data_IF_883061459200
#
_entry.id   IF_883061459200
#
_cell.length_a   1.000
_cell.length_b   1.000
_cell.length_c   1.000
_cell.angle_alpha   90.00
_cell.angle_beta   90.00
_cell.angle_gamma   90.00
#
_symmetry.space_group_name_H-M   'P 1'
#
loop_
_entity.id
_entity.type
_entity.pdbx_description
1 polymer ?
#
# COMPACT_ATOMS: atom_id res chain seq x y z
N UNK A 1 -60.27 22.32 16.71
CA UNK A 1 -59.58 22.77 17.25
C UNK A 1 -58.29 22.10 17.47
N UNK A 2 -58.36 20.59 17.58
CA UNK A 2 -57.82 19.66 18.35
C UNK A 2 -56.32 18.91 16.82
N UNK A 3 -56.98 19.22 15.76
CA UNK A 3 -56.46 18.17 15.03
C UNK A 3 -55.12 19.30 14.11
N UNK A 4 -55.21 20.22 14.45
CA UNK A 4 -53.52 21.27 13.93
C UNK A 4 -53.15 21.14 15.03
N UNK A 5 -52.85 20.72 16.52
CA UNK A 5 -51.88 20.58 17.23
C UNK A 5 -50.63 19.68 16.89
N UNK A 6 -51.19 18.28 16.38
CA UNK A 6 -50.79 17.07 16.22
C UNK A 6 -49.52 17.04 15.45
N UNK A 7 -49.78 17.78 14.23
CA UNK A 7 -48.74 18.29 12.89
C UNK A 7 -47.83 18.90 13.49
N UNK A 8 -47.82 19.93 14.95
CA UNK A 8 -46.50 21.00 14.90
C UNK A 8 -45.81 20.10 15.89
N UNK A 9 -46.23 19.40 16.78
CA UNK A 9 -45.54 18.41 17.61
C UNK A 9 -44.91 17.44 16.95
N UNK A 10 -44.82 17.17 15.48
CA UNK A 10 -44.76 15.94 15.00
C UNK A 10 -42.99 16.53 13.67
N UNK A 11 -44.08 17.69 13.49
CA UNK A 11 -42.57 18.65 12.72
C UNK A 11 -41.60 18.97 14.18
N UNK A 12 -41.35 19.62 14.77
CA UNK A 12 -41.07 19.87 16.17
C UNK A 12 -39.85 18.97 16.35
N UNK A 13 -40.66 17.36 16.51
CA UNK A 13 -39.89 16.03 17.63
C UNK A 13 -38.20 15.79 16.21
N UNK A 14 -39.40 15.73 14.64
CA UNK A 14 -38.01 15.29 13.60
C UNK A 14 -37.27 16.54 13.48
N UNK A 15 -37.37 17.84 13.23
CA UNK A 15 -36.56 19.17 13.71
C UNK A 15 -35.52 18.98 14.54
N UNK A 16 -35.81 18.18 16.15
CA UNK A 16 -35.20 18.13 17.22
C UNK A 16 -33.90 17.01 16.98
N UNK A 17 -34.68 15.85 16.29
CA UNK A 17 -33.60 14.56 16.28
C UNK A 17 -32.58 15.19 15.14
N UNK A 18 -32.79 15.55 13.85
CA UNK A 18 -31.93 16.24 12.49
C UNK A 18 -30.78 17.23 13.69
N UNK A 19 -30.89 17.76 14.28
CA UNK A 19 -29.92 18.68 15.18
C UNK A 19 -29.13 17.81 16.38
N UNK A 20 -29.80 16.60 16.45
CA UNK A 20 -28.37 15.54 17.52
C UNK A 20 -27.43 15.17 16.84
N UNK A 21 -27.94 15.19 15.57
CA UNK A 21 -26.72 14.40 14.57
C UNK A 21 -25.74 15.17 14.36
N UNK A 22 -25.30 15.90 14.49
CA UNK A 22 -24.74 17.11 13.98
C UNK A 22 -23.77 17.59 15.53
N UNK A 23 -23.51 17.12 16.46
CA UNK A 23 -22.69 17.04 17.94
C UNK A 23 -21.77 16.04 18.15
N UNK A 24 -20.86 15.61 17.06
CA UNK A 24 -20.39 14.20 17.46
C UNK A 24 -18.67 14.61 16.14
N UNK A 25 -18.48 15.62 15.96
CA UNK A 25 -16.99 15.48 15.40
C UNK A 25 -16.44 16.81 16.30
N UNK A 26 -15.31 15.82 17.13
CA UNK A 26 -14.77 17.13 18.11
C UNK A 26 -13.60 17.63 17.08
N UNK A 27 -13.70 18.76 17.07
CA UNK A 27 -13.04 20.00 16.24
C UNK A 27 -11.25 19.05 15.91
N UNK A 28 -10.82 18.35 14.78
CA UNK A 28 -10.07 17.95 14.59
C UNK A 28 -8.86 18.92 14.59
N UNK A 29 -7.87 18.29 15.61
CA UNK A 29 -6.75 19.22 15.64
C UNK A 29 -6.01 19.91 14.07
N UNK A 30 -6.09 21.24 14.15
CA UNK A 30 -5.36 21.35 12.16
C UNK A 30 -3.94 20.99 11.88
N UNK A 31 -4.36 20.90 11.28
CA UNK A 31 -2.79 19.99 10.44
C UNK A 31 -2.06 20.83 10.03
N UNK A 32 -0.92 21.20 10.89
CA UNK A 32 -0.06 22.44 9.99
C UNK A 32 1.15 21.59 9.12
N UNK A 33 1.15 22.27 8.00
CA UNK A 33 2.15 21.62 6.92
C UNK A 33 3.32 22.98 6.73
N UNK A 34 4.27 22.39 7.08
CA UNK A 34 5.62 23.76 6.71
C UNK A 34 5.55 23.21 5.08
N UNK A 35 5.61 22.30 4.57
CA UNK A 35 6.25 22.20 3.25
C UNK A 35 5.28 21.16 2.64
N UNK A 36 4.86 21.11 1.16
CA UNK A 36 4.52 20.05 -0.04
C UNK A 36 5.15 20.61 -0.99
N UNK A 37 4.81 19.04 -1.94
CA UNK A 37 5.18 19.70 -3.22
C UNK A 37 5.09 18.13 -4.05
N UNK A 38 5.84 18.33 -4.84
CA UNK A 38 5.86 16.96 -5.87
C UNK A 38 6.87 16.82 -6.82
N UNK A 39 7.63 15.70 -7.50
CA UNK A 39 8.41 15.74 -8.36
C UNK A 39 8.63 13.96 -8.60
N UNK A 40 9.39 14.04 -9.71
CA UNK A 40 9.56 12.73 -10.80
C UNK A 40 10.90 11.78 -10.54
N UNK A 41 11.00 10.64 -9.97
CA UNK A 41 12.66 10.03 -9.56
C UNK A 41 12.55 8.90 -10.64
N UNK A 42 13.88 8.07 -10.58
CA UNK A 42 14.44 7.14 -11.52
C UNK A 42 14.27 7.44 -12.68
N UNK A 43 13.55 6.62 -13.40
CA UNK A 43 13.42 5.65 -14.90
C UNK A 43 14.54 5.89 -15.88
N UNK A 44 13.99 6.23 -16.81
CA UNK A 44 15.04 5.96 -18.44
C UNK A 44 14.79 6.73 -19.01
N UNK A 45 15.57 7.47 -19.76
CA UNK A 45 15.72 8.57 -20.96
C UNK A 45 15.89 7.68 -22.08
N UNK A 46 15.38 7.76 -23.40
CA UNK A 46 16.11 6.99 -24.33
C UNK A 46 15.81 8.57 -25.53
N UNK A 47 16.46 8.26 -26.33
CA UNK A 47 16.59 9.45 -27.23
C UNK A 47 16.94 8.92 -28.74
N UNK A 48 16.39 9.46 -29.24
CA UNK A 48 16.07 8.75 -31.05
C UNK A 48 17.61 9.57 -32.26
N UNK A 49 18.31 8.41 -33.02
CA UNK A 49 19.25 8.98 -33.42
C UNK A 49 18.87 9.88 -34.39
N UNK A 50 19.84 10.87 -34.61
CA UNK A 50 20.11 12.21 -35.31
C UNK A 50 19.66 13.50 -34.93
N UNK A 51 18.98 14.23 -35.94
CA UNK A 51 18.87 15.69 -34.92
C UNK A 51 16.81 16.26 -35.44
N UNK A 52 16.96 16.64 -34.33
CA UNK A 52 15.39 17.16 -34.01
C UNK A 52 15.14 18.32 -34.83
N UNK A 53 14.47 18.27 -36.22
CA UNK A 53 13.97 19.64 -37.17
C UNK A 53 12.33 19.97 -36.24
N UNK A 54 12.65 21.00 -36.33
CA UNK A 54 10.81 21.91 -35.81
C UNK A 54 10.00 21.63 -36.83
N UNK A 55 10.40 21.84 -38.54
CA UNK A 55 9.80 21.65 -39.11
C UNK A 55 8.92 20.30 -39.62
N UNK A 56 9.59 18.87 -38.99
CA UNK A 56 9.08 17.98 -38.97
C UNK A 56 9.20 17.18 -37.37
N UNK A 57 8.22 18.28 -37.08
CA UNK A 57 8.29 17.75 -34.98
C UNK A 57 7.44 16.39 -34.94
N UNK A 58 6.79 15.75 -36.06
CA UNK A 58 6.22 14.62 -35.54
C UNK A 58 7.25 13.58 -35.76
N UNK A 59 8.64 13.80 -37.01
CA UNK A 59 9.34 12.44 -36.87
C UNK A 59 10.07 12.41 -35.64
N UNK A 60 10.61 11.06 -35.36
CA UNK A 60 11.17 10.44 -34.27
C UNK A 60 12.76 10.94 -34.40
N UNK A 61 13.11 11.12 -35.20
CA UNK A 61 14.87 11.41 -35.26
C UNK A 61 15.02 12.96 -34.45
N UNK A 62 16.11 12.56 -33.56
CA UNK A 62 16.66 13.72 -31.98
C UNK A 62 15.47 13.63 -30.96
N UNK A 63 14.36 13.35 -31.06
CA UNK A 63 13.32 13.17 -30.38
C UNK A 63 13.90 12.40 -28.73
N UNK A 64 13.19 12.75 -27.73
CA UNK A 64 13.69 12.41 -26.37
C UNK A 64 12.27 11.69 -25.47
N UNK A 65 12.55 10.76 -25.19
CA UNK A 65 11.17 10.32 -24.31
C UNK A 65 12.09 9.81 -22.75
N UNK A 66 11.13 10.34 -21.82
CA UNK A 66 11.25 9.70 -20.32
C UNK A 66 10.20 9.18 -19.99
N UNK A 67 10.79 7.74 -19.38
CA UNK A 67 9.49 7.08 -18.88
C UNK A 67 10.30 6.13 -18.09
N UNK A 68 9.18 5.31 -17.18
CA UNK A 68 9.33 4.43 -16.34
C UNK A 68 10.07 5.07 -14.95
N UNK A 69 9.74 6.43 -14.97
CA UNK A 69 9.89 6.97 -13.45
C UNK A 69 9.09 6.59 -12.45
N UNK A 70 9.17 6.93 -11.41
CA UNK A 70 8.19 6.87 -10.41
C UNK A 70 7.84 8.64 -9.96
N UNK A 71 6.43 8.85 -9.34
CA UNK A 71 6.20 10.13 -8.86
C UNK A 71 5.74 10.21 -7.63
N UNK A 72 6.64 11.16 -7.01
CA UNK A 72 6.46 11.24 -5.49
C UNK A 72 5.89 12.31 -5.21
N UNK A 73 4.36 12.41 -4.41
CA UNK A 73 4.03 13.81 -3.67
C UNK A 73 4.78 13.41 -2.49
N UNK A 74 4.37 14.54 -1.74
CA UNK A 74 4.83 14.79 -0.15
C UNK A 74 4.64 15.87 0.20
N UNK A 75 4.42 15.54 1.63
CA UNK A 75 3.97 16.87 2.49
C UNK A 75 4.75 16.65 4.06
N UNK A 76 5.75 18.07 4.77
CA UNK A 76 6.27 18.13 5.71
C UNK A 76 5.73 18.53 6.56
N UNK A 77 5.43 18.31 7.85
CA UNK A 77 4.59 18.87 9.28
C UNK A 77 5.93 19.84 9.97
N UNK A 78 5.13 21.04 10.52
CA UNK A 78 6.58 22.02 10.99
C UNK A 78 7.16 20.92 12.08
N UNK A 79 6.52 20.20 13.00
CA UNK A 79 7.37 19.66 13.53
C UNK A 79 7.72 17.92 13.45
N UNK A 80 8.62 17.92 12.18
CA UNK A 80 9.08 16.54 11.67
C UNK A 80 10.13 16.14 12.34
N UNK A 81 9.76 14.49 12.32
CA UNK A 81 10.26 13.10 13.04
C UNK A 81 11.64 13.42 11.94
N UNK A 82 12.41 13.08 12.45
CA UNK A 82 14.06 12.10 11.31
C UNK A 82 13.77 11.37 10.31
N UNK A 83 12.75 10.39 10.07
CA UNK A 83 12.79 9.70 9.21
C UNK A 83 11.59 9.83 8.62
N UNK A 84 11.02 10.04 7.12
CA UNK A 84 10.02 10.47 6.42
C UNK A 84 9.39 8.85 6.75
N UNK A 85 8.20 8.42 6.19
CA UNK A 85 7.63 7.44 5.65
C UNK A 85 7.39 7.64 4.45
N UNK A 86 7.82 6.56 3.45
CA UNK A 86 7.40 6.76 2.08
C UNK A 86 6.51 5.76 2.16
N UNK A 87 5.63 5.68 1.20
CA UNK A 87 4.29 4.77 1.29
C UNK A 87 4.37 4.21 -0.40
N UNK A 88 4.82 2.86 -0.99
CA UNK A 88 4.44 2.29 -1.99
C UNK A 88 3.13 1.19 -2.09
N UNK A 89 2.08 1.66 -3.04
CA UNK A 89 0.78 0.97 -3.16
C UNK A 89 1.64 -0.82 -3.66
N UNK A 90 0.17 -1.38 -3.85
CA UNK A 90 0.11 -2.93 -4.45
C UNK A 90 -0.24 -2.41 -5.75
N UNK A 91 -1.03 -3.84 -6.22
CA UNK A 91 -1.68 -4.10 -7.72
C UNK A 91 -2.87 -3.50 -7.29
N UNK A 92 -3.27 -3.00 -8.92
CA UNK A 92 -4.67 -2.37 -8.60
C UNK A 92 -4.83 -0.69 -8.00
N UNK A 93 -3.42 -0.40 -7.40
CA UNK A 93 -3.47 0.90 -6.46
C UNK A 93 -2.66 1.67 -7.13
N UNK A 94 -3.23 3.26 -6.70
CA UNK A 94 -2.22 4.24 -7.12
C UNK A 94 -2.09 4.73 -5.37
N UNK A 95 -1.32 5.79 -5.24
CA UNK A 95 -0.92 6.60 -3.88
C UNK A 95 -2.24 6.86 -3.29
N UNK A 96 -3.36 7.05 -3.87
CA UNK A 96 -4.68 6.99 -3.60
C UNK A 96 -5.13 6.60 -2.04
N UNK A 97 -4.61 5.56 -2.10
CA UNK A 97 -4.86 4.34 -1.40
C UNK A 97 -4.31 4.77 0.24
N UNK A 98 -3.09 5.56 0.00
CA UNK A 98 -2.79 5.80 1.44
C UNK A 98 -3.65 7.39 1.96
N UNK A 99 -4.49 7.83 0.65
CA UNK A 99 -5.44 9.63 1.37
C UNK A 99 -6.38 9.15 2.24
N UNK A 100 -7.51 9.82 1.61
CA UNK A 100 -8.99 9.56 2.17
C UNK A 100 -9.01 8.06 1.94
N UNK A 101 -9.66 7.78 3.12
CA UNK A 101 -10.59 6.13 3.05
C UNK A 101 -11.89 6.10 2.14
N UNK A 102 -12.03 5.14 1.57
CA UNK A 102 -13.27 4.93 0.47
C UNK A 102 -14.76 5.59 1.30
N UNK A 103 -14.88 5.72 2.49
CA UNK A 103 -16.03 6.34 3.40
C UNK A 103 -15.51 7.88 3.62
N UNK A 104 -14.46 8.22 3.44
CA UNK A 104 -14.38 9.99 3.20
C UNK A 104 -13.36 10.35 4.54
N UNK A 105 -13.16 9.14 5.95
CA UNK A 105 -12.05 9.39 6.87
C UNK A 105 -10.68 9.34 6.07
N UNK A 106 -9.85 9.90 7.50
CA UNK A 106 -8.32 10.23 7.04
C UNK A 106 -7.69 8.93 6.96
N UNK A 107 -7.25 8.56 6.29
CA UNK A 107 -6.05 7.52 5.64
C UNK A 107 -4.67 7.73 6.26
N UNK A 108 -3.91 6.87 6.04
CA UNK A 108 -2.56 7.21 6.89
C UNK A 108 -1.63 8.01 6.30
N UNK A 109 -1.82 8.82 5.51
CA UNK A 109 -1.40 9.89 4.89
C UNK A 109 -1.28 11.10 6.16
N UNK A 110 -2.88 11.62 6.41
CA UNK A 110 -3.18 11.97 7.54
C UNK A 110 -2.93 11.80 8.85
N UNK A 111 -3.15 10.43 8.92
CA UNK A 111 -2.45 10.32 10.73
C UNK A 111 -1.08 9.94 10.65
N UNK A 112 -0.62 10.05 9.68
CA UNK A 112 0.84 9.83 10.21
C UNK A 112 1.42 11.38 10.10
N UNK A 113 1.32 12.58 9.42
CA UNK A 113 1.29 13.87 9.39
C UNK A 113 0.88 14.06 10.67
N UNK A 114 -0.01 14.08 11.16
CA UNK A 114 -0.68 14.26 12.55
C UNK A 114 0.17 13.85 13.67
N UNK A 115 1.20 12.71 13.40
CA UNK A 115 1.75 12.11 14.10
C UNK A 115 3.14 12.08 14.09
N UNK A 116 3.45 13.87 12.92
CA UNK A 116 4.98 14.34 12.93
C UNK A 116 5.98 13.65 12.11
N UNK A 117 5.26 12.63 11.56
CA UNK A 117 6.23 12.16 10.12
C UNK A 117 5.93 12.71 9.14
N UNK A 118 7.10 13.21 7.90
CA UNK A 118 7.22 13.69 6.70
C UNK A 118 6.67 12.32 6.34
N UNK A 119 5.61 12.71 5.41
CA UNK A 119 4.72 11.64 4.39
C UNK A 119 5.32 11.89 2.88
N UNK A 120 6.02 10.71 2.53
CA UNK A 120 5.96 10.86 0.90
C UNK A 120 4.64 9.60 0.05
N UNK A 121 4.05 9.87 -0.78
CA UNK A 121 2.96 9.11 -1.13
C UNK A 121 3.92 8.29 -2.91
N UNK A 122 4.00 7.17 -3.10
CA UNK A 122 4.34 7.07 -4.71
C UNK A 122 3.57 6.53 -5.60
N UNK A 123 3.10 7.26 -6.85
CA UNK A 123 2.66 6.32 -7.96
C UNK A 123 3.90 5.70 -8.38
N UNK A 124 4.13 3.87 -8.36
CA UNK A 124 5.25 3.25 -8.74
C UNK A 124 5.47 3.49 -10.51
N UNK A 125 6.65 3.37 -10.97
CA UNK A 125 6.45 3.30 -12.36
C UNK A 125 5.74 2.68 -12.87
N UNK A 126 4.83 3.30 -14.65
CA UNK A 126 3.81 2.30 -15.13
C UNK A 126 2.54 2.44 -14.36
N UNK A 127 2.22 3.43 -13.18
CA UNK A 127 0.64 3.52 -12.72
C UNK A 127 0.60 5.16 -12.20
N UNK A 128 -0.74 5.74 -12.05
CA UNK A 128 -1.10 6.62 -11.94
C UNK A 128 -0.57 8.19 -12.20
N UNK A 129 0.02 8.69 -11.79
CA UNK A 129 0.76 10.01 -12.60
C UNK A 129 2.13 9.78 -12.78
N UNK A 130 2.72 8.14 -12.52
CA UNK A 130 4.13 7.95 -12.73
C UNK A 130 3.46 6.80 -14.81
N UNK A 131 2.65 7.11 -15.16
CA UNK A 131 2.11 6.26 -15.79
C UNK A 131 2.96 6.31 -17.53
N UNK A 132 3.87 6.91 -17.42
CA UNK A 132 4.97 6.89 -18.99
C UNK A 132 5.70 5.77 -18.67
N UNK A 133 5.73 4.93 -19.58
CA UNK A 133 6.07 3.71 -19.68
C UNK A 133 7.09 3.78 -20.66
N UNK A 134 8.11 2.93 -20.92
CA UNK A 134 9.33 2.26 -21.52
C UNK A 134 8.73 1.57 -22.78
N UNK A 135 7.61 0.57 -22.11
CA UNK A 135 7.38 -0.34 -22.94
C UNK A 135 5.86 0.00 -23.30
N UNK A 136 5.40 -1.04 -24.54
CA UNK A 136 4.14 -1.04 -25.29
C UNK A 136 3.05 -1.40 -24.04
N UNK A 137 2.25 -0.87 -23.79
CA UNK A 137 0.82 -1.89 -23.57
C UNK A 137 -0.38 -0.86 -23.51
N UNK A 138 -1.66 -1.80 -23.88
CA UNK A 138 -3.14 -1.93 -24.25
C UNK A 138 -3.35 -1.69 -23.21
N UNK A 139 -4.28 -0.60 -22.81
CA UNK A 139 -5.14 -0.91 -21.55
C UNK A 139 -6.44 -0.93 -21.90
N UNK A 140 -7.50 -2.04 -21.49
CA UNK A 140 -8.32 -2.29 -21.99
C UNK A 140 -9.73 -1.93 -20.75
N UNK A 141 -10.94 -1.71 -20.73
CA UNK A 141 -11.94 -1.97 -19.98
C UNK A 141 -12.13 -3.52 -19.42
N UNK A 142 -11.47 -3.93 -18.05
CA UNK A 142 -12.04 -5.28 -17.65
C UNK A 142 -12.76 -5.26 -16.48
N UNK A 143 -13.93 -5.95 -16.62
CA UNK A 143 -15.42 -5.80 -15.35
C UNK A 143 -14.72 -7.42 -14.48
N UNK A 144 -14.12 -6.62 -13.12
CA UNK A 144 -13.08 -7.34 -12.60
C UNK A 144 -13.44 -7.38 -10.95
N UNK A 145 -14.33 -6.40 -10.63
CA UNK A 145 -14.62 -5.59 -9.39
C UNK A 145 -15.16 -6.50 -8.31
N UNK A 146 -15.91 -7.86 -8.78
CA UNK A 146 -16.34 -8.50 -8.05
C UNK A 146 -15.08 -9.48 -7.54
N UNK A 147 -14.03 -9.86 -8.64
CA UNK A 147 -12.96 -10.84 -8.17
C UNK A 147 -12.09 -9.88 -7.36
N UNK A 148 -12.02 -8.50 -7.12
CA UNK A 148 -10.94 -7.90 -6.18
C UNK A 148 -11.57 -7.68 -4.65
N UNK A 149 -12.97 -7.91 -5.26
CA UNK A 149 -14.09 -7.81 -3.76
C UNK A 149 -13.38 -9.27 -2.90
N UNK A 150 -13.66 -10.20 -3.54
CA UNK A 150 -13.41 -11.77 -3.16
C UNK A 150 -11.75 -12.23 -2.74
N UNK A 151 -10.84 -11.51 -3.85
CA UNK A 151 -9.52 -11.93 -3.59
C UNK A 151 -8.81 -10.54 -2.39
N UNK A 152 -9.24 -9.19 -1.99
CA UNK A 152 -9.26 -8.80 -1.20
C UNK A 152 -9.65 -8.91 0.30
N UNK A 153 -10.34 -9.77 0.39
CA UNK A 153 -11.11 -10.59 1.50
C UNK A 153 -12.24 -9.15 2.02
N UNK A 154 -13.00 -8.70 1.48
CA UNK A 154 -14.05 -8.14 1.61
C UNK A 154 -15.12 -9.08 2.32
N UNK A 155 -15.24 -10.26 1.85
CA UNK A 155 -16.54 -11.25 2.02
C UNK A 155 -16.09 -12.39 0.58
N UNK A 156 -16.87 -13.05 0.10
CA UNK A 156 -17.41 -13.43 -0.79
C UNK A 156 -18.56 -13.41 -1.57
N UNK A 157 -17.94 -12.59 -2.56
CA UNK A 157 -18.94 -11.54 -3.25
C UNK A 157 -20.91 -12.36 -3.76
N UNK A 158 -21.83 -11.51 -3.13
CA UNK A 158 -21.99 -10.50 -2.81
C UNK A 158 -22.13 -10.08 -1.39
N UNK A 159 -21.97 -11.66 -0.56
CA UNK A 159 -21.76 -10.97 0.85
C UNK A 159 -20.13 -10.63 1.44
N UNK A 160 -20.58 -9.76 2.62
CA UNK A 160 -19.30 -9.22 3.38
C UNK A 160 -18.84 -10.42 4.26
N UNK A 161 -17.94 -10.55 4.72
CA UNK A 161 -17.52 -11.48 6.15
C UNK A 161 -18.29 -10.61 7.42
N UNK A 162 -18.67 -11.18 8.54
CA UNK A 162 -19.22 -11.01 9.25
C UNK A 162 -18.88 -10.29 10.47
N UNK A 163 -17.76 -9.71 10.14
CA UNK A 163 -16.89 -9.03 11.15
C UNK A 163 -15.95 -7.96 10.13
N UNK A 164 -16.21 -8.08 8.98
CA UNK A 164 -15.14 -7.11 8.24
C UNK A 164 -15.30 -6.11 8.61
N UNK A 165 -13.82 -5.37 8.42
CA UNK A 165 -13.39 -3.77 9.03
C UNK A 165 -13.66 -3.22 8.00
N UNK A 166 -14.60 -3.19 6.66
CA UNK A 166 -14.76 -2.51 5.41
C UNK A 166 -15.95 -1.95 5.53
N UNK A 167 -16.28 -0.35 5.28
CA UNK A 167 -17.84 0.02 5.45
C UNK A 167 -18.99 -0.65 4.29
N UNK A 168 -19.70 -1.27 4.53
CA UNK A 168 -20.59 -2.18 3.90
C UNK A 168 -21.91 -1.16 2.86
N UNK A 169 -21.58 0.20 3.35
CA UNK A 169 -22.48 1.40 2.21
C UNK A 169 -22.19 0.93 0.72
N UNK A 170 -23.16 1.30 -0.37
CA UNK A 170 -22.82 0.82 -2.06
C UNK A 170 -22.07 2.28 -2.22
N UNK A 171 -21.45 3.38 -1.64
CA UNK A 171 -21.16 4.13 -1.87
C UNK A 171 -19.36 4.23 -1.31
N UNK A 172 -19.38 3.49 -0.63
CA UNK A 172 -17.90 3.30 0.15
C UNK A 172 -17.60 2.29 -0.80
N UNK A 173 -17.98 1.41 -1.47
CA UNK A 173 -17.72 0.20 -2.36
C UNK A 173 -17.45 0.82 -3.67
N UNK A 174 -17.93 1.46 -4.42
CA UNK A 174 -18.04 2.39 -5.48
C UNK A 174 -16.85 3.35 -5.58
N UNK A 175 -17.25 3.90 -4.40
CA UNK A 175 -15.52 4.90 -4.24
C UNK A 175 -14.25 3.95 -4.07
N UNK A 176 -14.22 2.78 -3.06
CA UNK A 176 -13.25 1.32 -3.29
C UNK A 176 -12.68 1.61 -4.79
N UNK A 177 -13.71 0.59 -5.35
CA UNK A 177 -13.71 0.92 -7.28
C UNK A 177 -13.28 1.88 -7.79
N UNK A 178 -13.92 2.80 -7.85
CA UNK A 178 -13.13 3.75 -8.08
C UNK A 178 -11.62 4.42 -8.29
N UNK A 179 -11.20 3.57 -7.05
CA UNK A 179 -9.58 4.20 -6.76
C UNK A 179 -8.98 3.43 -7.66
N UNK A 180 -9.21 2.58 -8.02
CA UNK A 180 -8.51 1.33 -8.78
C UNK A 180 -7.89 1.57 -10.05
N UNK A 181 -6.29 1.68 -10.03
CA UNK A 181 -5.73 2.02 -11.21
C UNK A 181 -5.02 1.44 -11.95
N UNK A 182 -5.22 1.00 -13.03
CA UNK A 182 -4.62 0.23 -14.30
C UNK A 182 -3.06 0.62 -14.38
N UNK A 183 -2.75 -0.30 -14.72
CA UNK A 183 -0.94 -0.51 -15.20
C UNK A 183 -1.06 0.24 -16.84
N UNK A 184 -0.38 1.03 -17.10
CA UNK A 184 0.17 1.47 -18.24
C UNK A 184 1.43 0.88 -19.06
N UNK A 185 1.47 -0.30 -18.30
CA UNK A 185 2.92 -1.57 -18.93
C UNK A 185 3.15 -2.56 -17.78
N UNK A 186 3.45 -3.38 -18.73
CA UNK A 186 3.82 -4.63 -17.53
C UNK A 186 4.50 -4.15 -16.67
N UNK A 187 3.88 -5.03 -15.17
CA UNK A 187 4.53 -4.81 -13.82
C UNK A 187 6.25 -5.14 -13.92
N UNK A 188 7.48 -4.40 -13.57
CA UNK A 188 8.98 -4.89 -12.71
C UNK A 188 8.96 -4.73 -12.24
N UNK A 189 9.42 -5.53 -11.38
CA UNK A 189 9.97 -4.84 -9.70
C UNK A 189 11.53 -4.22 -9.47
N UNK A 190 12.15 -4.90 -10.76
CA UNK A 190 13.30 -4.21 -10.44
C UNK A 190 13.28 -1.98 -11.12
N UNK A 191 12.42 -2.27 -12.31
CA UNK A 191 11.98 -0.75 -12.55
C UNK A 191 11.30 0.00 -11.26
N UNK A 192 10.19 -0.68 -10.53
CA UNK A 192 10.17 0.10 -9.50
C UNK A 192 11.10 -0.13 -8.26
N UNK A 193 11.78 -0.83 -8.11
CA UNK A 193 12.69 -0.53 -7.03
C UNK A 193 14.23 0.37 -6.92
N UNK A 194 14.08 0.59 -8.35
CA UNK A 194 15.18 1.58 -9.15
C UNK A 194 14.84 2.75 -9.13
N UNK A 195 13.42 2.95 -9.38
CA UNK A 195 12.90 3.91 -9.02
C UNK A 195 12.69 4.67 -7.59
N UNK A 196 12.28 3.32 -6.83
CA UNK A 196 12.09 3.80 -5.34
C UNK A 196 13.48 4.56 -4.58
N UNK A 197 14.49 3.46 -4.73
CA UNK A 197 15.69 3.50 -4.29
C UNK A 197 16.38 5.38 -5.10
N UNK A 198 16.00 5.36 -6.25
CA UNK A 198 16.24 6.91 -6.89
C UNK A 198 15.56 7.43 -5.51
N UNK A 199 14.30 7.61 -5.00
CA UNK A 199 13.53 8.36 -3.98
C UNK A 199 14.86 8.49 -3.02
N UNK A 200 15.07 7.59 -2.28
CA UNK A 200 15.67 7.88 -1.09
C UNK A 200 17.11 8.23 -1.05
N UNK A 201 18.05 8.12 -2.51
CA UNK A 201 19.16 8.80 -2.76
C UNK A 201 18.46 10.57 -2.68
N UNK A 202 17.49 10.68 -3.39
CA UNK A 202 17.28 12.35 -3.08
C UNK A 202 17.02 12.71 -1.76
N UNK A 203 15.98 11.54 -0.90
CA UNK A 203 15.66 12.39 0.27
C UNK A 203 16.72 12.36 1.57
N UNK A 204 17.06 11.09 1.36
CA UNK A 204 18.00 10.56 2.89
C UNK A 204 17.47 9.38 2.88
N UNK A 205 17.56 8.97 4.78
CA UNK A 205 17.51 8.25 4.84
C UNK A 205 16.11 7.87 5.67
N UNK A 206 15.22 7.16 5.76
CA UNK A 206 13.86 7.06 5.49
C UNK A 206 12.96 5.21 5.87
N UNK A 207 12.08 5.32 5.95
CA UNK A 207 11.33 3.92 5.99
C UNK A 207 10.39 4.00 5.04
N UNK A 208 10.34 2.50 4.76
CA UNK A 208 9.51 2.18 3.60
C UNK A 208 8.32 1.77 3.85
N UNK A 209 7.50 2.18 3.51
CA UNK A 209 6.19 1.34 3.96
C UNK A 209 5.77 0.63 2.57
N UNK A 210 5.41 -0.92 2.52
CA UNK A 210 4.94 -0.83 1.26
C UNK A 210 3.50 -1.86 1.43
N UNK A 211 2.51 -1.89 0.61
CA UNK A 211 1.32 -3.10 0.78
C UNK A 211 1.15 -3.71 -0.62
N UNK A 212 0.89 -5.20 -0.41
CA UNK A 212 0.59 -5.89 -1.43
C UNK A 212 1.82 -6.12 -2.31
N UNK A 213 1.66 -6.33 -3.56
CA UNK A 213 2.82 -6.27 -5.09
C UNK A 213 4.00 -5.47 -4.80
N UNK A 214 3.78 -4.39 -3.63
CA UNK A 214 4.75 -3.41 -3.25
C UNK A 214 5.95 -4.20 -2.53
N UNK A 215 5.18 -5.22 -1.43
CA UNK A 215 6.30 -5.77 -1.12
C UNK A 215 7.64 -6.68 -1.63
N UNK A 216 7.14 -7.09 -2.78
CA UNK A 216 9.07 -7.63 -3.70
C UNK A 216 10.07 -6.44 -3.79
N UNK A 217 9.27 -5.33 -4.46
CA UNK A 217 10.30 -4.26 -5.07
C UNK A 217 10.53 -3.56 -3.43
N UNK A 218 10.00 -3.69 -2.35
CA UNK A 218 10.48 -3.14 -1.18
C UNK A 218 11.48 -3.73 -0.51
N UNK A 219 11.82 -4.81 -0.48
CA UNK A 219 12.59 -5.97 -0.21
C UNK A 219 14.05 -5.70 -0.90
N UNK A 220 13.58 -4.98 -2.20
CA UNK A 220 14.70 -5.15 -3.85
C UNK A 220 15.32 -3.38 -3.46
N UNK A 221 14.40 -2.39 -2.69
CA UNK A 221 15.08 -1.71 -2.58
C UNK A 221 15.91 -1.52 -1.59
N UNK A 222 15.23 -1.93 -0.36
CA UNK A 222 16.19 -2.22 1.12
C UNK A 222 17.42 -2.99 0.45
N UNK A 223 17.61 -3.63 -0.27
CA UNK A 223 18.96 -4.13 -0.59
C UNK A 223 19.58 -3.42 -1.60
N UNK A 224 19.22 -2.30 -2.07
CA UNK A 224 19.85 -1.88 -3.17
C UNK A 224 20.65 -0.35 -2.32
N UNK A 225 19.87 0.12 -1.19
CA UNK A 225 19.55 1.55 -0.75
C UNK A 225 20.07 1.28 0.74
N UNK A 226 21.18 1.62 1.09
CA UNK A 226 21.53 1.58 2.61
C UNK A 226 20.60 2.72 3.26
N UNK A 227 20.13 3.50 2.67
CA UNK A 227 19.32 4.90 3.31
C UNK A 227 17.86 4.27 3.77
N UNK A 228 17.60 3.11 3.36
CA UNK A 228 16.04 2.56 3.80
C UNK A 228 16.85 1.82 5.14
N UNK A 229 15.46 2.37 6.48
CA UNK A 229 16.16 2.10 7.52
C UNK A 229 15.64 1.67 8.59
N UNK A 230 14.12 0.99 7.53
CA UNK A 230 13.26 0.01 8.24
C UNK A 230 12.33 -0.16 7.14
N UNK A 231 11.55 -1.49 7.18
CA UNK A 231 10.55 -1.38 6.06
C UNK A 231 9.44 -2.39 6.84
N UNK A 232 7.81 -1.70 6.60
CA UNK A 232 6.64 -2.14 6.87
C UNK A 232 5.96 -2.44 5.53
N UNK A 233 5.55 -3.76 5.75
CA UNK A 233 4.75 -4.03 4.60
C UNK A 233 3.34 -4.85 4.86
N UNK A 234 2.57 -4.16 4.54
CA UNK A 234 1.38 -4.92 4.50
C UNK A 234 1.08 -5.76 3.86
N UNK A 235 0.61 -6.46 3.88
CA UNK A 235 -0.19 -7.94 3.41
C UNK A 235 0.82 -7.89 2.08
N UNK A 236 2.11 -8.23 1.69
CA UNK A 236 2.94 -8.54 1.13
C UNK A 236 2.22 -10.12 0.50
N UNK A 237 2.53 -10.63 -0.51
CA UNK A 237 2.20 -11.90 -1.04
C UNK A 237 3.34 -12.54 -1.91
N UNK A 238 4.04 -11.95 -3.10
CA UNK A 238 5.10 -12.62 -3.84
C UNK A 238 6.49 -11.64 -3.70
N UNK A 239 7.21 -11.97 -4.34
CA UNK A 239 8.55 -11.22 -3.92
C UNK A 239 9.56 -11.71 -2.81
N UNK A 240 9.22 -12.71 -2.42
CA UNK A 240 10.26 -13.06 -0.94
C UNK A 240 11.59 -13.50 -1.53
N UNK A 241 12.57 -12.85 -1.25
CA UNK A 241 13.86 -12.97 -1.93
C UNK A 241 14.52 -14.25 -0.83
N UNK A 242 15.36 -15.53 -1.31
CA UNK A 242 15.70 -16.38 0.06
C UNK A 242 17.37 -16.34 -0.45
N UNK A 243 18.55 -16.85 0.35
CA UNK A 243 19.63 -16.90 0.07
C UNK A 243 19.71 -18.54 -1.09
N UNK A 244 20.68 -18.10 -1.89
CA UNK A 244 21.08 -19.47 -2.83
C UNK A 244 21.41 -20.66 -1.89
N UNK A 245 20.58 -21.82 -2.25
CA UNK A 245 21.03 -22.92 -1.23
C UNK A 245 20.01 -23.24 -0.11
N UNK A 246 19.20 -22.19 0.06
CA UNK A 246 18.22 -22.10 1.38
C UNK A 246 16.92 -21.21 1.16
N UNK A 247 16.36 -21.65 -0.27
CA UNK A 247 15.11 -21.77 -0.75
C UNK A 247 13.84 -22.85 -0.53
N UNK A 248 13.13 -22.17 -0.17
CA UNK A 248 11.60 -23.39 0.49
C UNK A 248 11.45 -23.79 -0.74
N UNK A 249 10.39 -24.87 -0.39
CA UNK A 249 9.85 -25.78 -1.18
C UNK A 249 8.72 -24.87 -1.61
N UNK A 250 7.96 -25.11 -3.10
CA UNK A 250 7.01 -24.19 -3.27
C UNK A 250 5.63 -24.34 -2.47
N UNK A 251 4.83 -23.23 -2.06
CA UNK A 251 3.74 -23.67 -1.40
C UNK A 251 2.61 -23.76 -2.06
N UNK A 252 1.85 -24.78 -2.54
CA UNK A 252 1.19 -25.30 -3.15
C UNK A 252 -0.28 -24.46 -2.76
N UNK A 253 -1.06 -23.91 -3.59
CA UNK A 253 -2.47 -22.77 -3.10
C UNK A 253 -3.27 -23.64 -4.24
N UNK A 254 -4.60 -23.38 -4.06
CA UNK A 254 -5.65 -23.29 -4.84
C UNK A 254 -6.20 -22.02 -5.36
N UNK A 255 -4.91 -21.32 -4.97
CA UNK A 255 -5.30 -19.47 -5.42
C UNK A 255 -5.07 -19.50 -6.92
N UNK A 256 -5.18 -18.29 -7.60
CA UNK A 256 -5.42 -18.54 -8.95
C UNK A 256 -4.44 -18.63 -9.83
N UNK A 257 -3.15 -17.78 -8.78
CA UNK A 257 -1.89 -17.75 -9.05
C UNK A 257 -1.00 -18.83 -9.21
N UNK A 258 -1.61 -19.98 -8.76
CA UNK A 258 -1.38 -21.40 -8.33
C UNK A 258 -0.08 -21.37 -7.54
N UNK A 259 1.26 -21.95 -7.46
CA UNK A 259 1.71 -22.52 -6.53
C UNK A 259 2.90 -20.96 -5.78
N UNK A 260 3.10 -20.66 -4.53
CA UNK A 260 4.22 -19.72 -4.42
C UNK A 260 4.93 -20.06 -4.40
N UNK A 261 5.86 -19.58 -4.75
CA UNK A 261 7.64 -19.69 -4.99
C UNK A 261 8.35 -18.37 -4.46
N UNK A 262 9.53 -18.67 -3.59
CA UNK A 262 10.20 -17.97 -3.65
C UNK A 262 11.22 -17.58 -4.44
N UNK A 263 12.29 -16.20 -4.53
CA UNK A 263 13.18 -15.85 -5.86
C UNK A 263 14.58 -16.47 -4.74
N UNK A 264 15.51 -17.07 -5.41
CA UNK A 264 16.75 -17.11 -5.01
C UNK A 264 17.90 -15.93 -5.20
N UNK A 265 18.70 -14.81 -4.38
CA UNK A 265 19.22 -14.27 -4.44
C UNK A 265 20.81 -14.96 -4.08
N UNK A 266 22.20 -13.80 -4.21
CA UNK A 266 23.22 -14.23 -3.52
C UNK A 266 23.12 -13.97 -1.88
N UNK A 267 23.68 -14.95 -1.19
CA UNK A 267 23.69 -14.58 0.46
C UNK A 267 24.24 -13.23 0.76
N UNK A 268 25.17 -12.50 0.23
CA UNK A 268 25.59 -11.01 0.54
C UNK A 268 24.39 -10.35 0.26
N UNK A 269 23.68 -10.06 -0.47
CA UNK A 269 22.61 -9.63 -0.48
C UNK A 269 21.33 -9.38 0.32
N UNK A 270 21.37 -10.83 0.49
CA UNK A 270 20.01 -11.21 1.37
C UNK A 270 20.46 -10.71 3.00
N UNK A 271 22.17 -10.71 3.15
CA UNK A 271 22.39 -10.16 4.04
C UNK A 271 22.14 -8.71 4.46
N UNK A 272 21.92 -8.20 3.24
CA UNK A 272 21.39 -6.20 3.40
C UNK A 272 20.24 -6.46 3.81
N UNK A 273 19.19 -7.25 4.30
CA UNK A 273 17.94 -7.49 4.87
C UNK A 273 18.11 -7.18 6.05
N UNK A 274 19.03 -7.90 6.92
CA UNK A 274 19.06 -8.57 8.21
C UNK A 274 19.44 -7.18 9.10
N UNK A 275 20.56 -6.13 8.38
CA UNK A 275 20.86 -4.99 9.23
C UNK A 275 19.73 -3.81 9.20
N UNK A 276 18.41 -4.10 9.11
CA UNK A 276 17.58 -3.58 9.39
C UNK A 276 16.12 -3.61 10.04
N UNK A 277 15.33 -3.32 10.72
CA UNK A 277 14.01 -3.94 11.20
C UNK A 277 13.11 -3.96 10.54
N UNK A 278 12.47 -5.09 10.36
CA UNK A 278 10.90 -5.14 9.23
C UNK A 278 9.96 -5.85 10.00
N UNK A 279 8.32 -5.13 9.70
CA UNK A 279 7.49 -5.81 10.39
C UNK A 279 6.52 -5.75 9.05
N UNK A 280 6.12 -7.30 9.26
CA UNK A 280 5.01 -7.81 8.19
C UNK A 280 3.63 -7.51 8.66
N UNK A 281 2.77 -7.49 8.24
CA UNK A 281 0.93 -7.23 8.52
C UNK A 281 0.30 -7.89 7.60
N UNK A 282 -0.41 -8.85 8.15
CA UNK A 282 -1.26 -9.73 7.78
C UNK A 282 -2.83 -9.36 8.80
N UNK A 283 -4.08 -9.03 7.72
CA UNK A 283 -5.28 -9.24 8.23
C UNK A 283 -5.82 -10.47 8.54
N UNK A 284 -7.39 -10.39 8.69
CA UNK A 284 -7.90 -11.55 8.71
C UNK A 284 -8.55 -12.37 7.77
N UNK A 285 -9.45 -13.24 8.41
CA UNK A 285 -9.75 -14.25 6.98
C UNK A 285 -8.86 -14.65 6.08
N UNK A 286 -7.93 -15.32 6.32
CA UNK A 286 -7.22 -16.29 6.43
C UNK A 286 -7.11 -17.60 6.97
N UNK A 287 -7.21 -18.22 5.83
CA UNK A 287 -7.12 -19.84 6.07
C UNK A 287 -6.22 -20.28 6.54
N UNK A 288 -6.32 -21.15 8.14
CA UNK A 288 -4.97 -21.34 8.89
C UNK A 288 -4.39 -23.13 8.26
N UNK A 289 -4.92 -24.01 7.48
CA UNK A 289 -4.99 -24.96 6.96
C UNK A 289 -5.58 -24.84 5.36
N UNK A 290 -4.41 -25.95 4.68
CA UNK A 290 -4.83 -25.91 3.17
C UNK A 290 -6.34 -26.15 2.71
N UNK A 291 -7.02 -25.59 2.00
CA UNK A 291 -8.48 -25.46 1.49
C UNK A 291 -8.68 -25.18 -0.39
N UNK A 292 -10.08 -25.63 -0.50
CA UNK A 292 -9.91 -25.52 -1.84
C UNK A 292 -10.83 -24.03 -2.14
N UNK A 293 -10.81 -23.30 -1.32
CA UNK A 293 -11.39 -22.21 -1.73
C UNK A 293 -10.33 -20.95 -1.69
N UNK A 294 -10.16 -20.74 -3.28
CA UNK A 294 -9.13 -20.10 -3.74
C UNK A 294 -8.50 -19.04 -2.92
N UNK A 295 -9.44 -18.58 -2.62
CA UNK A 295 -9.11 -16.86 -1.95
C UNK A 295 -8.16 -16.85 -0.84
N UNK A 296 -8.74 -17.74 0.38
CA UNK A 296 -8.29 -18.01 1.51
C UNK A 296 -7.29 -18.85 1.67
N UNK A 297 -7.16 -19.57 0.62
CA UNK A 297 -6.00 -20.36 0.46
C UNK A 297 -4.59 -19.84 -0.25
N UNK A 298 -4.72 -18.71 -1.18
CA UNK A 298 -3.94 -17.57 -1.56
C UNK A 298 -3.41 -17.07 -0.80
N UNK A 299 -4.29 -16.41 0.41
CA UNK A 299 -3.53 -15.73 1.79
C UNK A 299 -3.06 -16.89 2.70
N UNK A 300 -3.21 -17.91 2.86
CA UNK A 300 -2.70 -18.70 3.18
C UNK A 300 -1.42 -18.48 3.37
N UNK A 301 -0.83 -19.43 2.05
CA UNK A 301 0.29 -19.50 1.37
C UNK A 301 0.96 -18.27 1.50
N UNK A 302 0.56 -16.98 1.32
CA UNK A 302 1.57 -15.55 1.70
C UNK A 302 1.86 -15.62 2.94
N UNK A 303 1.01 -15.84 3.77
CA UNK A 303 1.14 -15.68 5.20
C UNK A 303 2.76 -16.82 5.58
N UNK A 304 1.99 -18.31 5.23
CA UNK A 304 2.79 -19.00 5.14
C UNK A 304 4.56 -19.07 4.78
N UNK A 305 4.40 -18.23 3.57
CA UNK A 305 5.95 -17.94 2.50
C UNK A 305 6.51 -16.84 3.32
N UNK A 306 5.50 -15.94 4.02
CA UNK A 306 6.13 -14.96 4.84
C UNK A 306 6.98 -15.74 6.10
N UNK A 307 6.13 -16.22 6.68
CA UNK A 307 6.48 -17.08 8.40
C UNK A 307 8.11 -17.71 7.81
N UNK A 308 8.18 -18.46 6.48
CA UNK A 308 9.10 -18.78 6.16
C UNK A 308 10.04 -17.59 5.98
N UNK A 309 10.07 -16.76 5.47
CA UNK A 309 11.10 -15.74 5.06
C UNK A 309 11.90 -15.03 6.35
N UNK A 310 10.89 -14.62 6.95
CA UNK A 310 11.37 -14.20 8.29
C UNK A 310 11.63 -15.22 9.37
N UNK A 311 11.55 -16.70 8.87
CA UNK A 311 12.68 -17.12 10.12
C UNK A 311 14.06 -17.66 9.43
N UNK A 312 13.91 -17.27 7.99
CA UNK A 312 15.18 -17.25 7.18
C UNK A 312 16.30 -15.95 7.62
N UNK A 313 15.82 -15.00 7.11
CA UNK A 313 16.12 -13.75 7.96
C UNK A 313 16.68 -13.42 9.54
N UNK A 314 15.79 -14.00 9.66
CA UNK A 314 16.55 -13.74 11.30
C UNK A 314 17.49 -14.90 12.05
N UNK A 315 17.59 -16.26 10.98
CA UNK A 315 18.27 -17.59 11.10
C UNK A 315 19.94 -16.81 11.13
N UNK A 316 19.72 -15.75 9.82
CA UNK A 316 21.13 -14.79 9.32
C UNK A 316 21.33 -13.72 10.48
N UNK A 317 20.34 -13.56 11.44
CA UNK A 317 20.76 -12.26 12.55
C UNK A 317 19.93 -11.34 12.48
N UNK A 318 19.42 -11.16 11.31
CA UNK A 318 17.77 -10.06 11.09
C UNK A 318 17.14 -9.83 12.10
N UNK A 319 16.11 -9.16 12.29
CA UNK A 319 15.16 -8.56 12.91
C UNK A 319 14.08 -8.37 12.22
N UNK A 320 12.81 -9.49 11.90
CA UNK A 320 12.19 -9.58 11.11
C UNK A 320 10.58 -10.30 12.31
N UNK A 321 9.73 -8.92 12.55
CA UNK A 321 8.73 -9.38 13.09
C UNK A 321 7.50 -9.63 11.95
N UNK A 322 6.72 -11.24 11.90
CA UNK A 322 5.42 -11.20 11.75
C UNK A 322 4.37 -11.05 12.60
N UNK A 323 3.27 -9.80 11.93
CA UNK A 323 1.74 -9.92 12.35
C UNK A 323 0.76 -10.19 12.38
N UNK A 324 0.36 -11.36 12.43
CA UNK A 324 -0.93 -11.30 12.13
C UNK A 324 -2.04 -11.13 13.08
N UNK A 325 -2.89 -9.95 12.39
CA UNK A 325 -3.87 -9.21 13.26
C UNK A 325 -4.66 -10.13 13.91
N UNK A 326 -5.12 -11.11 13.68
CA UNK A 326 -6.09 -11.97 14.35
C UNK A 326 -5.52 -12.64 15.92
N UNK A 327 -4.19 -12.49 16.01
CA UNK A 327 -3.00 -13.38 16.81
C UNK A 327 -2.97 -12.14 18.19
N UNK A 328 -3.39 -10.62 17.65
CA UNK A 328 -3.12 -9.95 18.70
C UNK A 328 -4.70 -9.63 18.81
N UNK A 329 -6.06 -10.45 18.72
CA UNK A 329 -7.20 -10.10 18.89
C UNK A 329 -7.69 -8.99 18.35
N UNK A 330 -6.88 -8.63 16.62
CA UNK A 330 -7.59 -7.17 16.33
C UNK A 330 -8.24 -8.15 14.60
N UNK A 331 -9.36 -8.04 14.99
CA UNK A 331 -10.71 -8.95 13.42
C UNK A 331 -10.89 -8.18 12.96
N UNK A 332 -11.56 -9.04 11.16
CA UNK A 332 -12.10 -8.43 10.55
C UNK A 332 -11.53 -7.63 9.29
N UNK A 333 -9.74 -7.04 9.32
CA UNK A 333 -9.22 -6.77 8.54
C UNK A 333 -9.30 -7.30 7.13
N UNK A 334 -9.64 -6.22 5.86
CA UNK A 334 -9.23 -6.90 5.03
C UNK A 334 -8.30 -6.96 4.70
N UNK A 335 -7.43 -7.22 2.96
CA UNK A 335 -6.66 -6.73 2.44
C UNK A 335 -5.82 -5.60 2.51
N UNK A 336 -6.83 -3.98 3.42
CA UNK A 336 -6.16 -2.88 2.99
C UNK A 336 -6.54 -2.53 4.58
N UNK A 337 -5.58 -3.11 5.97
CA UNK A 337 -5.18 -2.93 7.26
C UNK A 337 -5.38 -1.32 7.46
N UNK A 338 -5.07 -0.46 6.71
CA UNK A 338 -4.53 0.78 6.78
C UNK A 338 -5.74 2.05 6.36
N UNK A 339 -6.64 1.44 5.49
CA UNK A 339 -7.68 1.80 4.87
C UNK A 339 -9.15 1.26 5.52
N UNK A 340 -9.11 0.05 6.63
CA UNK A 340 -10.26 -0.31 7.20
C UNK A 340 -10.65 0.67 8.50
N UNK A 341 -11.95 0.05 8.70
CA UNK A 341 -12.93 1.07 9.71
C UNK A 341 -11.86 1.48 10.96
N UNK A 342 -11.05 0.12 11.49
CA UNK A 342 -9.89 0.43 12.06
C UNK A 342 -8.75 0.91 11.96
N UNK A 343 -8.11 1.54 11.40
CA UNK A 343 -7.63 2.09 10.91
C UNK A 343 -6.27 3.19 11.68
N UNK A 344 -7.08 3.45 12.63
CA UNK A 344 -6.15 4.11 13.52
C UNK A 344 -5.79 3.37 14.52
N UNK A 345 -6.47 2.36 14.58
CA UNK A 345 -5.75 1.14 15.48
C UNK A 345 -4.35 0.79 15.15
N UNK A 346 -4.33 0.12 13.95
CA UNK A 346 -3.41 -0.07 12.30
C UNK A 346 -2.58 0.66 12.72
N UNK A 347 -2.53 2.11 12.40
CA UNK A 347 -1.87 3.18 12.75
C UNK A 347 -0.72 3.08 14.15
N UNK A 348 -1.55 2.71 15.14
CA UNK A 348 -1.20 2.50 16.94
C UNK A 348 -0.24 1.44 16.71
N UNK A 349 -0.67 0.61 16.37
CA UNK A 349 0.41 -0.79 15.96
C UNK A 349 1.49 -0.33 15.32
N UNK A 350 1.42 0.52 13.98
CA UNK A 350 3.01 0.85 13.59
C UNK A 350 3.53 1.59 14.65
N UNK A 351 2.75 2.78 14.89
CA UNK A 351 3.63 3.68 15.38
C UNK A 351 4.07 2.97 17.22
N UNK A 352 3.78 2.46 18.03
CA UNK A 352 4.44 1.24 18.85
C UNK A 352 5.71 0.39 18.34
N UNK A 353 5.04 -0.21 17.27
CA UNK A 353 6.52 -0.55 16.58
C UNK A 353 8.01 0.19 15.97
N UNK A 354 7.35 1.48 15.70
CA UNK A 354 8.23 2.31 15.28
C UNK A 354 9.13 2.72 16.96
N UNK A 355 8.21 2.89 17.74
CA UNK A 355 8.98 3.62 18.86
C UNK A 355 9.73 2.10 19.39
N UNK A 356 9.27 1.27 19.63
CA UNK A 356 10.36 0.10 20.25
C UNK A 356 11.44 -0.07 19.12
N UNK A 357 11.58 0.42 18.11
CA UNK A 357 12.71 0.04 17.38
C UNK A 357 13.25 1.35 17.22
N UNK A 358 13.08 2.35 17.62
CA UNK A 358 13.82 4.15 17.96
C UNK A 358 13.58 4.74 16.72
N UNK A 359 12.67 4.53 15.84
CA UNK A 359 12.65 4.80 14.47
C UNK A 359 11.20 6.37 14.66
N UNK A 360 10.98 6.55 15.55
CA UNK A 360 10.12 7.44 15.95
C UNK A 360 10.57 9.02 16.63
N UNK A 361 12.14 9.14 16.37
CA UNK A 361 12.61 10.34 16.74
C UNK A 361 12.42 11.65 15.71
#
# INVERSE_FOLDING_TARGET
MIKNFSKYIIAITCLLTAITSLHGQAKQKLLRIAEQGSFAVGGTKKTEPGNFNVNDALKPQGQTYHGDHAYAFYQIPVKAKKYPLVFLHGAGQSKKTWETTPDGREGFQNIFLRRNFRVYLLDQPRRGEAGKSMVEATIKPVADEQFWFTQFRLGNYPDYFPNVQFPKDAASLEQFYRQMTPNTGAFDANVVSDAVSSLFDKIGDGILVTHSQGGGPGWMTAIKNNKVKAVVAYEPYSGFVFPEGELPQPIKSAGLFGELKGTAIPLEDFKKLTGIPIVVYYGDNIAKEPTTVWNSDHWRSGLEMARLWATTVNKHGGDVTIVHLPEKGIMGNTHFPFSDLNNVQIADELSNWLKQKKLDK
#
